data_IF_362331850341
#
_entry.id   IF_362331850341
#
_cell.length_a   1.000
_cell.length_b   1.000
_cell.length_c   1.000
_cell.angle_alpha   90.00
_cell.angle_beta   90.00
_cell.angle_gamma   90.00
#
_symmetry.space_group_name_H-M   'P 1'
#
loop_
_entity.id
_entity.type
_entity.pdbx_description
1 polymer ?
#
# COMPACT_ATOMS: atom_id res chain seq x y z
N UNK A 1 18.26 2.19 -4.69
CA UNK A 1 19.27 2.15 -4.82
C UNK A 1 19.29 2.41 -4.84
N UNK A 2 18.70 2.73 -4.20
CA UNK A 2 19.25 2.51 -4.11
C UNK A 2 19.11 2.72 -3.60
N UNK A 3 18.33 3.42 -3.09
CA UNK A 3 18.50 3.37 -2.48
C UNK A 3 18.34 3.84 -2.50
N UNK A 4 18.03 4.07 -2.50
CA UNK A 4 17.82 4.52 -2.47
C UNK A 4 18.42 4.48 -1.70
N UNK A 5 18.56 4.46 -1.40
CA UNK A 5 19.24 4.81 -1.61
C UNK A 5 19.00 4.72 -0.80
N UNK A 6 18.93 5.24 -0.60
CA UNK A 6 20.08 5.11 0.11
C UNK A 6 19.74 5.51 0.82
N UNK A 7 19.07 5.53 1.04
CA UNK A 7 19.57 5.67 1.21
C UNK A 7 19.61 5.71 1.65
N UNK A 8 19.06 6.07 1.77
CA UNK A 8 19.38 6.72 1.80
C UNK A 8 19.46 5.91 2.93
N UNK A 9 19.32 5.92 2.39
CA UNK A 9 19.64 5.60 3.05
C UNK A 9 19.30 5.43 4.06
N UNK A 10 19.10 5.73 4.04
CA UNK A 10 19.19 4.99 4.07
C UNK A 10 19.34 4.70 4.76
N UNK A 11 19.00 4.51 4.91
CA UNK A 11 18.56 4.49 5.25
C UNK A 11 18.92 4.09 6.11
N UNK A 12 18.91 3.66 6.00
CA UNK A 12 19.27 2.97 5.95
C UNK A 12 19.25 2.18 6.63
N UNK A 13 19.45 2.48 6.27
CA UNK A 13 20.02 1.56 6.25
C UNK A 13 20.27 1.35 6.86
N UNK A 14 20.49 2.24 7.05
CA UNK A 14 20.66 1.41 8.05
C UNK A 14 20.54 0.17 7.98
N UNK A 15 20.46 0.10 8.67
CA UNK A 15 20.46 -2.20 8.32
C UNK A 15 19.16 -1.76 7.02
N UNK A 16 20.60 -2.55 6.60
CA UNK A 16 19.90 -3.11 4.96
C UNK A 16 18.41 -3.59 5.17
N UNK A 17 18.47 -4.97 6.00
CA UNK A 17 17.69 -5.40 6.20
C UNK A 17 16.28 -5.13 6.44
N UNK A 18 16.45 -4.00 6.96
CA UNK A 18 14.99 -3.18 7.38
C UNK A 18 14.31 -3.02 6.63
N UNK A 19 14.78 -2.69 5.46
CA UNK A 19 14.00 -1.65 4.73
C UNK A 19 13.98 -2.50 3.17
N UNK A 20 14.55 -3.67 3.03
CA UNK A 20 13.91 -4.62 2.61
C UNK A 20 12.31 -4.89 1.84
N UNK A 21 11.76 -4.86 0.43
CA UNK A 21 10.44 -5.17 0.96
C UNK A 21 10.56 -6.72 0.81
N UNK A 22 9.40 -6.68 1.48
CA UNK A 22 9.05 -8.27 1.55
C UNK A 22 8.81 -9.13 0.59
N UNK A 23 8.33 -8.04 -0.13
CA UNK A 23 7.37 -8.94 -1.60
C UNK A 23 8.98 -9.23 -2.59
N UNK A 24 10.14 -8.77 -2.03
CA UNK A 24 11.61 -9.02 -2.62
C UNK A 24 11.32 -10.72 -3.45
N UNK A 25 11.16 -11.61 -1.99
CA UNK A 25 11.40 -13.08 -1.89
C UNK A 25 10.32 -13.91 -3.06
N UNK A 26 9.82 -12.68 -3.93
CA UNK A 26 8.62 -13.46 -4.40
C UNK A 26 8.87 -12.96 -5.67
N UNK A 27 9.71 -12.18 -5.99
CA UNK A 27 10.20 -11.45 -7.31
C UNK A 27 10.40 -12.46 -8.61
N UNK A 28 9.40 -12.48 -9.90
CA UNK A 28 9.99 -13.54 -10.60
C UNK A 28 8.98 -13.44 -11.80
N UNK A 29 8.84 -13.43 -12.36
CA UNK A 29 8.19 -14.07 -13.81
C UNK A 29 6.84 -13.89 -13.65
N UNK A 30 6.43 -14.84 -12.83
CA UNK A 30 4.96 -15.19 -12.47
C UNK A 30 4.28 -13.11 -11.81
N UNK A 31 4.94 -12.67 -11.17
CA UNK A 31 4.43 -11.45 -10.44
C UNK A 31 4.62 -10.68 -11.48
N UNK A 32 5.81 -10.74 -12.02
CA UNK A 32 5.91 -9.53 -13.45
C UNK A 32 4.48 -9.42 -14.12
N UNK A 33 4.26 -11.05 -14.75
CA UNK A 33 3.30 -10.70 -15.43
C UNK A 33 1.71 -10.44 -14.83
N UNK A 34 1.79 -10.30 -13.67
CA UNK A 34 0.66 -10.14 -13.00
C UNK A 34 0.74 -8.76 -12.79
N UNK A 35 1.87 -8.08 -12.38
CA UNK A 35 1.97 -6.46 -12.65
C UNK A 35 1.77 -5.62 -13.96
N UNK A 36 2.09 -6.33 -15.22
CA UNK A 36 2.25 -5.93 -16.27
C UNK A 36 0.48 -6.13 -16.85
N UNK A 37 -0.08 -7.35 -15.89
CA UNK A 37 -1.50 -7.27 -16.48
C UNK A 37 -2.33 -6.12 -15.56
N UNK A 38 -1.97 -6.27 -14.57
CA UNK A 38 -2.55 -4.59 -13.66
C UNK A 38 -2.29 -3.66 -14.70
N UNK A 39 -1.02 -3.14 -14.97
CA UNK A 39 -0.69 -1.81 -15.43
C UNK A 39 -1.26 -2.00 -17.39
N UNK A 40 -1.91 -3.24 -17.56
CA UNK A 40 -2.39 -3.03 -19.07
C UNK A 40 -4.36 -2.58 -18.67
N UNK A 41 -4.44 -2.53 -17.61
CA UNK A 41 -6.03 -2.19 -17.41
C UNK A 41 -6.52 -0.79 -17.53
N UNK A 42 -7.31 -0.53 -18.38
CA UNK A 42 -7.19 0.64 -18.74
C UNK A 42 -8.57 1.78 -18.29
N UNK A 43 -9.40 1.11 -17.46
CA UNK A 43 -10.32 1.89 -16.76
C UNK A 43 -11.03 1.29 -15.03
N UNK A 44 -11.57 2.00 -14.55
CA UNK A 44 -12.02 1.27 -13.10
C UNK A 44 -12.75 -0.42 -13.74
N UNK A 45 -13.89 0.25 -14.52
CA UNK A 45 -14.45 -1.08 -14.97
C UNK A 45 -13.85 -1.75 -15.03
N UNK A 46 -12.53 -2.25 -16.01
CA UNK A 46 -11.97 -3.23 -16.38
C UNK A 46 -11.59 -3.74 -14.86
N UNK A 47 -10.59 -2.84 -14.17
CA UNK A 47 -10.25 -3.36 -12.17
C UNK A 47 -11.47 -4.41 -11.64
N UNK A 48 -12.39 -3.70 -11.94
CA UNK A 48 -13.90 -4.49 -11.12
C UNK A 48 -13.23 -5.87 -11.91
N UNK A 49 -13.85 -6.44 -13.37
CA UNK A 49 -13.84 -7.28 -13.70
C UNK A 49 -12.59 -8.06 -13.47
N UNK A 50 -11.90 -7.39 -13.72
CA UNK A 50 -10.27 -8.57 -13.76
C UNK A 50 -9.73 -8.49 -12.16
N UNK A 51 -10.04 -8.11 -11.31
CA UNK A 51 -9.92 -8.46 -9.75
C UNK A 51 -11.16 -9.50 -9.46
N UNK A 52 -12.45 -9.28 -9.53
CA UNK A 52 -13.31 -10.59 -9.26
C UNK A 52 -13.04 -11.39 -9.79
N UNK A 53 -12.46 -11.76 -11.26
CA UNK A 53 -11.94 -13.35 -11.41
C UNK A 53 -10.80 -13.60 -10.70
N UNK A 54 -9.90 -12.31 -10.21
CA UNK A 54 -8.42 -12.98 -9.90
C UNK A 54 -8.32 -13.22 -7.98
N UNK A 55 -9.44 -12.38 -7.76
CA UNK A 55 -9.33 -12.42 -6.33
C UNK A 55 -10.87 -12.82 -5.42
N UNK A 56 -10.87 -13.96 -4.23
CA UNK A 56 -11.86 -13.53 -3.59
C UNK A 56 -12.20 -12.54 -3.38
N UNK A 57 -13.63 -12.13 -2.60
CA UNK A 57 -13.93 -11.02 -2.07
C UNK A 57 -13.51 -10.34 -0.72
N UNK A 58 -13.07 -11.73 0.16
CA UNK A 58 -12.75 -11.37 1.49
C UNK A 58 -11.00 -10.52 0.83
N UNK A 59 -10.21 -11.34 -0.07
CA UNK A 59 -9.14 -10.18 -0.97
C UNK A 59 -9.14 -8.93 -1.15
N UNK A 60 -10.14 -8.37 -1.65
CA UNK A 60 -10.35 -7.60 -2.73
C UNK A 60 -10.60 -6.42 -0.77
N UNK A 61 -11.72 -6.66 -0.42
CA UNK A 61 -11.83 -5.98 1.06
C UNK A 61 -10.75 -5.44 1.61
N UNK A 62 -9.92 -6.58 1.78
CA UNK A 62 -8.91 -6.04 2.48
C UNK A 62 -7.82 -5.19 1.99
N UNK A 63 -7.59 -5.27 0.29
CA UNK A 63 -6.65 -4.78 -0.01
C UNK A 63 -7.54 -3.28 -0.28
N UNK A 64 -8.53 -2.76 -0.33
CA UNK A 64 -9.79 -1.86 -0.66
C UNK A 64 -9.28 -1.20 0.81
N UNK A 65 -9.56 -1.96 2.02
CA UNK A 65 -9.73 -1.44 3.48
C UNK A 65 -8.36 -0.74 3.81
N UNK A 66 -6.90 -1.62 3.63
CA UNK A 66 -5.89 -0.95 3.59
C UNK A 66 -5.64 0.33 3.15
N UNK A 67 -5.72 0.72 2.23
CA UNK A 67 -5.65 1.65 1.24
C UNK A 67 -6.53 2.71 1.76
N UNK A 68 -7.71 2.76 2.36
CA UNK A 68 -8.84 3.76 3.18
C UNK A 68 -8.18 4.10 4.13
N UNK A 69 -7.91 2.60 5.11
CA UNK A 69 -6.88 3.32 6.37
C UNK A 69 -5.40 4.27 6.29
N UNK A 70 -4.87 4.05 5.25
CA UNK A 70 -3.89 4.74 4.69
C UNK A 70 -4.04 6.31 4.43
N UNK A 71 -5.55 6.22 3.73
CA UNK A 71 -6.16 7.53 3.61
C UNK A 71 -6.56 8.12 4.48
N UNK A 72 -6.90 7.70 5.65
CA UNK A 72 -7.55 8.06 6.45
C UNK A 72 -6.69 8.70 7.75
N UNK A 73 -5.09 8.13 7.79
CA UNK A 73 -3.96 8.32 8.46
C UNK A 73 -3.60 9.80 7.62
N UNK A 74 -3.17 9.48 6.57
CA UNK A 74 -2.71 10.70 6.26
C UNK A 74 -3.26 11.98 6.46
N UNK A 75 -4.82 12.22 5.85
CA UNK A 75 -5.67 13.07 6.27
C UNK A 75 -5.58 13.47 7.97
N UNK A 76 -5.15 12.68 8.39
CA UNK A 76 -5.12 13.18 10.13
C UNK A 76 -6.36 13.05 11.21
N UNK A 77 -6.78 11.53 10.66
CA UNK A 77 -8.24 11.48 11.57
C UNK A 77 -7.67 10.54 12.79
N UNK A 78 -8.03 10.52 13.83
CA UNK A 78 -7.94 9.77 14.87
C UNK A 78 -8.20 8.10 14.73
N UNK A 79 -7.66 7.12 15.70
CA UNK A 79 -8.04 5.98 15.04
C UNK A 79 -8.74 5.72 15.22
N UNK A 80 -9.77 5.96 16.51
CA UNK A 80 -10.67 5.75 16.82
C UNK A 80 -12.08 5.74 15.57
N UNK A 81 -11.98 6.99 14.83
CA UNK A 81 -12.40 7.20 13.62
C UNK A 81 -12.37 6.40 12.66
N UNK A 82 -11.30 5.82 12.60
CA UNK A 82 -10.58 5.37 11.45
C UNK A 82 -11.50 3.98 11.90
N UNK A 83 -11.31 3.35 13.15
CA UNK A 83 -11.80 1.98 13.49
C UNK A 83 -13.46 1.59 12.64
N UNK A 84 -13.95 2.75 13.28
CA UNK A 84 -15.72 3.17 13.37
C UNK A 84 -15.59 3.20 11.55
N UNK A 85 -15.14 4.13 10.70
CA UNK A 85 -15.28 4.07 8.99
C UNK A 85 -15.04 3.10 8.16
N UNK A 86 -13.53 2.63 9.49
CA UNK A 86 -13.18 1.89 8.14
C UNK A 86 -14.09 0.20 8.32
N UNK A 87 -13.91 -0.04 9.41
CA UNK A 87 -14.17 -1.53 9.73
C UNK A 87 -13.13 -2.19 10.27
N UNK A 88 -11.59 -1.26 10.00
CA UNK A 88 -10.73 -2.45 10.39
C UNK A 88 -10.24 -2.63 11.61
N UNK A 89 -9.50 -3.40 12.31
CA UNK A 89 -9.22 -3.65 13.59
C UNK A 89 -7.90 -2.80 13.69
N UNK A 90 -7.51 -2.66 15.35
CA UNK A 90 -6.40 -1.79 15.53
C UNK A 90 -5.42 -2.47 15.37
N UNK A 91 -5.16 -3.98 14.40
CA UNK A 91 -3.71 -4.49 14.22
C UNK A 91 -3.80 -4.02 12.91
N UNK A 92 -4.78 -4.15 12.43
CA UNK A 92 -4.41 -3.44 10.59
C UNK A 92 -4.01 -1.92 10.61
N UNK A 93 -5.21 -1.43 11.46
CA UNK A 93 -4.35 0.15 11.80
C UNK A 93 -3.21 0.40 11.92
N UNK A 94 -2.33 -0.09 12.53
CA UNK A 94 -0.82 -0.50 13.31
C UNK A 94 -0.15 -1.03 11.89
N UNK A 95 -0.62 -2.07 11.56
CA UNK A 95 0.47 -2.59 10.25
C UNK A 95 0.67 -1.24 9.17
N UNK A 96 -0.62 -0.42 8.69
CA UNK A 96 -0.99 0.73 7.69
C UNK A 96 0.46 1.88 7.99
N UNK A 97 0.13 1.71 9.51
CA UNK A 97 0.71 2.98 10.03
C UNK A 97 2.27 2.75 9.89
N UNK A 98 2.62 1.35 10.35
CA UNK A 98 4.38 1.12 10.06
C UNK A 98 4.27 1.02 8.88
N UNK A 99 3.50 0.64 7.70
CA UNK A 99 3.98 0.74 6.29
C UNK A 99 3.95 2.06 5.90
N UNK A 100 3.42 3.63 6.49
CA UNK A 100 3.36 4.35 6.05
C UNK A 100 5.16 5.33 6.79
N UNK A 101 5.01 4.83 7.92
CA UNK A 101 6.43 5.33 8.65
C UNK A 101 7.82 4.84 8.44
N UNK A 102 7.88 3.10 7.86
CA UNK A 102 9.23 2.61 7.82
C UNK A 102 9.04 1.36 6.01
N UNK A 103 7.76 1.56 5.79
CA UNK A 103 7.71 1.56 4.83
C UNK A 103 8.80 1.76 3.09
N UNK A 104 7.73 1.32 2.31
CA UNK A 104 8.29 2.28 1.14
C UNK A 104 7.83 3.42 0.41
N UNK A 105 7.21 3.86 0.97
CA UNK A 105 6.49 5.50 0.20
C UNK A 105 5.45 4.92 -0.22
N UNK A 106 5.06 3.83 -0.58
CA UNK A 106 3.88 3.91 -1.85
C UNK A 106 2.75 3.93 -1.12
N UNK A 107 2.08 4.11 -0.35
CA UNK A 107 0.87 4.96 -0.29
C UNK A 107 1.03 5.89 0.07
N UNK A 108 1.66 6.98 0.28
CA UNK A 108 2.11 7.94 -0.23
C UNK A 108 2.32 8.68 -1.31
N UNK A 109 2.74 7.81 -2.06
CA UNK A 109 3.28 7.95 -3.87
C UNK A 109 1.85 7.93 -4.38
N UNK A 110 1.28 6.89 -4.47
CA UNK A 110 -0.16 6.78 -4.88
C UNK A 110 -0.96 7.48 -4.39
N UNK A 111 -1.46 7.78 -3.52
CA UNK A 111 -2.52 8.56 -2.82
C UNK A 111 -2.02 10.33 -3.58
N UNK A 112 -0.34 10.96 -3.16
CA UNK A 112 -0.37 12.17 -3.96
C UNK A 112 -0.96 11.75 -5.25
N UNK A 113 -0.18 10.80 -6.26
CA UNK A 113 -0.92 10.67 -7.52
C UNK A 113 -2.44 10.93 -7.66
N UNK A 114 -3.21 10.34 -7.01
CA UNK A 114 -4.59 10.84 -6.74
C UNK A 114 -5.04 11.64 -5.78
N UNK A 115 -3.81 12.62 -5.73
CA UNK A 115 -4.91 14.20 -5.02
C UNK A 115 -4.84 14.50 -4.10
N UNK A 116 -4.79 13.31 -2.97
CA UNK A 116 -5.84 12.87 -1.43
C UNK A 116 -5.14 14.21 -0.48
N UNK A 117 -6.17 15.14 -0.72
CA UNK A 117 -5.16 16.17 0.36
C UNK A 117 -5.15 15.39 1.93
N UNK A 118 -4.20 16.00 3.05
CA UNK A 118 -4.01 15.52 4.08
C UNK A 118 -4.27 16.79 4.73
N UNK A 119 -4.69 16.48 6.10
CA UNK A 119 -5.20 17.45 6.82
C UNK A 119 -4.09 17.26 7.73
N UNK A 120 -3.16 18.68 7.26
CA UNK A 120 -1.80 18.73 8.39
C UNK A 120 -1.79 18.76 9.66
#
# INVERSE_FOLDING_TARGET
EMLRSLVGSEMCIRDRGLFEMQIEKLRGQSLDELFDAILALENREECYQFFDDLCTVNEIQSLSQRLQVAKMIKQGYTYATIEEESGASTATISRVKRSLQWGNDAYTMILDRLNIETKA
#
